data_IF_346101960432
#
_entry.id   IF_346101960432
#
_cell.length_a   1.000
_cell.length_b   1.000
_cell.length_c   1.000
_cell.angle_alpha   90.00
_cell.angle_beta   90.00
_cell.angle_gamma   90.00
#
_symmetry.space_group_name_H-M   'P 1'
#
loop_
_entity.id
_entity.type
_entity.pdbx_description
1 polymer ?
#
# COMPACT_ATOMS: atom_id res chain seq x y z
N UNK A 1 21.58 -6.52 -3.14
CA UNK A 1 22.25 -7.55 -2.63
C UNK A 1 22.63 -8.44 -3.40
N UNK A 2 21.82 -8.57 -4.89
CA UNK A 2 21.86 -9.63 -5.89
C UNK A 2 23.44 -9.00 -6.21
N UNK A 3 23.98 -7.77 -6.77
CA UNK A 3 25.12 -7.44 -7.43
C UNK A 3 26.00 -7.67 -6.89
N UNK A 4 26.03 -7.30 -5.22
CA UNK A 4 26.89 -7.17 -4.14
C UNK A 4 27.49 -8.89 -4.20
N UNK A 5 26.39 -9.80 -3.91
CA UNK A 5 26.49 -11.06 -4.16
C UNK A 5 27.83 -11.95 -5.00
N UNK A 6 27.35 -11.09 -6.21
CA UNK A 6 28.24 -11.52 -7.28
C UNK A 6 29.80 -11.21 -7.37
N UNK A 7 29.75 -9.72 -6.06
CA UNK A 7 31.12 -9.35 -6.59
C UNK A 7 31.79 -10.00 -4.93
N UNK A 8 30.75 -10.88 -4.04
CA UNK A 8 31.56 -11.90 -3.53
C UNK A 8 31.61 -10.90 -2.22
N UNK A 9 30.81 -10.27 -2.21
CA UNK A 9 30.41 -9.32 -0.44
C UNK A 9 28.88 -9.42 0.25
N UNK A 10 29.47 -9.86 1.23
CA UNK A 10 28.21 -10.16 2.31
C UNK A 10 27.62 -9.26 2.98
N UNK A 11 25.93 -9.17 2.98
CA UNK A 11 25.36 -7.82 3.13
C UNK A 11 24.35 -8.13 4.50
N UNK A 12 24.22 -7.03 5.07
CA UNK A 12 23.37 -7.35 6.08
C UNK A 12 22.24 -6.12 5.28
N UNK A 13 20.91 -6.66 5.63
CA UNK A 13 19.82 -5.60 5.74
C UNK A 13 18.80 -5.63 6.97
N UNK A 14 18.36 -4.49 7.34
CA UNK A 14 18.05 -4.00 8.58
C UNK A 14 16.87 -3.29 7.90
N UNK A 15 15.54 -3.86 8.51
CA UNK A 15 14.23 -3.69 8.38
C UNK A 15 13.26 -3.49 9.12
N UNK A 16 12.24 -2.55 9.71
CA UNK A 16 11.84 -2.31 11.10
C UNK A 16 10.24 -3.42 10.62
N UNK A 17 10.20 -3.73 9.35
CA UNK A 17 8.80 -4.58 9.84
C UNK A 17 9.41 -6.32 10.21
N UNK A 18 8.44 -6.84 10.42
CA UNK A 18 8.56 -8.26 10.41
C UNK A 18 9.17 -9.18 9.42
N UNK A 19 8.70 -8.87 8.43
CA UNK A 19 9.19 -9.65 7.20
C UNK A 19 9.70 -8.52 5.76
N UNK A 20 10.52 -9.57 5.13
CA UNK A 20 11.07 -8.85 3.73
C UNK A 20 10.05 -8.56 2.63
N UNK A 21 10.00 -7.39 1.85
CA UNK A 21 9.76 -6.88 0.38
C UNK A 21 8.91 -5.49 0.51
N UNK A 22 9.20 -4.56 1.73
CA UNK A 22 8.65 -3.33 1.88
C UNK A 22 6.91 -3.31 0.99
N UNK A 23 7.37 -2.39 0.36
CA UNK A 23 5.32 -1.93 0.31
C UNK A 23 5.07 -2.78 -0.59
N UNK A 24 5.80 -3.68 -1.38
CA UNK A 24 5.19 -4.91 -2.15
C UNK A 24 4.25 -5.96 -1.73
N UNK A 25 5.28 -6.05 -0.14
CA UNK A 25 4.69 -7.29 0.40
C UNK A 25 3.57 -6.60 1.79
N UNK A 26 4.17 -5.30 2.10
CA UNK A 26 3.18 -4.58 3.35
C UNK A 26 1.98 -3.98 3.11
N UNK A 27 1.83 -3.60 2.15
CA UNK A 27 0.68 -2.48 1.59
C UNK A 27 -0.17 -3.10 0.14
N UNK A 28 0.56 -4.27 -0.73
CA UNK A 28 -0.32 -4.61 -1.56
C UNK A 28 0.31 -6.38 -2.12
N UNK A 29 0.45 -7.01 -1.17
CA UNK A 29 0.83 -8.09 -1.72
C UNK A 29 -0.38 -8.91 -2.92
N UNK A 30 -1.19 -8.66 -3.06
CA UNK A 30 -2.08 -9.13 -4.17
C UNK A 30 -2.15 -8.60 -5.11
N UNK A 31 -1.94 -7.50 -5.40
CA UNK A 31 -1.96 -6.13 -6.35
C UNK A 31 -1.12 -7.13 -7.44
N UNK A 32 -1.44 -6.96 -8.32
CA UNK A 32 -0.85 -7.21 -9.91
C UNK A 32 -0.01 -6.35 -10.72
N UNK A 33 1.26 -6.33 -10.88
CA UNK A 33 2.15 -5.46 -11.30
C UNK A 33 2.33 -5.94 -12.83
N UNK A 34 2.61 -5.12 -13.20
CA UNK A 34 2.91 -5.55 -14.78
C UNK A 34 3.84 -4.44 -15.29
N UNK A 35 4.90 -3.80 -14.79
CA UNK A 35 5.90 -3.41 -15.04
C UNK A 35 7.16 -4.02 -14.82
N UNK A 36 7.05 -4.77 -13.86
CA UNK A 36 8.32 -6.10 -13.93
C UNK A 36 9.00 -6.41 -15.77
N UNK A 37 10.20 -5.71 -15.94
CA UNK A 37 10.75 -6.56 -17.11
C UNK A 37 10.55 -8.29 -17.13
N UNK A 38 10.15 -9.16 -18.12
CA UNK A 38 10.13 -10.12 -18.73
C UNK A 38 8.69 -10.75 -17.39
N UNK A 39 8.11 -10.01 -16.76
CA UNK A 39 6.94 -10.67 -16.18
C UNK A 39 5.83 -9.72 -16.81
N UNK A 40 4.95 -10.22 -17.89
CA UNK A 40 3.29 -9.84 -18.29
C UNK A 40 2.56 -9.23 -16.62
N UNK A 41 2.63 -9.79 -16.04
CA UNK A 41 1.77 -9.65 -15.08
C UNK A 41 2.29 -10.38 -13.46
N UNK A 42 3.17 -10.06 -12.31
CA UNK A 42 3.22 -10.54 -10.72
C UNK A 42 2.55 -9.91 -9.88
N UNK A 43 1.91 -10.63 -8.73
CA UNK A 43 1.61 -9.49 -7.67
C UNK A 43 2.81 -9.48 -7.05
N UNK A 44 2.59 -8.44 -5.88
CA UNK A 44 3.46 -7.80 -5.10
C UNK A 44 4.28 -9.17 -4.41
N UNK A 45 3.77 -9.82 -3.88
CA UNK A 45 4.31 -11.09 -3.12
C UNK A 45 4.58 -11.84 -3.55
N UNK A 46 4.61 -12.48 -4.66
CA UNK A 46 5.63 -13.14 -5.81
C UNK A 46 6.45 -12.82 -6.62
N UNK A 47 6.24 -10.97 -6.39
CA UNK A 47 7.76 -10.75 -6.76
C UNK A 47 8.71 -10.39 -5.83
N UNK A 48 8.42 -10.57 -4.08
CA UNK A 48 9.41 -10.43 -3.37
C UNK A 48 9.96 -11.48 -2.93
N UNK A 49 9.06 -13.10 -3.18
CA UNK A 49 9.20 -14.29 -3.00
C UNK A 49 10.27 -14.79 -4.09
N UNK A 50 10.23 -13.78 -5.23
CA UNK A 50 11.00 -14.44 -6.05
C UNK A 50 12.66 -13.70 -6.17
N UNK A 51 12.19 -12.56 -5.55
CA UNK A 51 14.04 -11.64 -5.52
C UNK A 51 14.27 -11.81 -4.07
N UNK A 52 13.79 -12.64 -3.06
CA UNK A 52 14.15 -13.39 -2.36
C UNK A 52 15.01 -14.89 -2.90
N UNK A 53 14.29 -16.10 -3.45
CA UNK A 53 14.88 -16.54 -3.57
C UNK A 53 16.51 -16.58 -4.99
N UNK A 54 16.37 -15.20 -5.54
CA UNK A 54 17.40 -15.00 -6.47
C UNK A 54 18.73 -14.58 -5.77
N UNK A 55 18.33 -14.22 -4.29
CA UNK A 55 19.21 -13.60 -3.47
C UNK A 55 19.60 -14.49 -2.31
N UNK A 56 19.02 -15.82 -2.25
CA UNK A 56 19.10 -16.83 -1.17
C UNK A 56 20.82 -17.48 -1.23
N UNK A 57 21.38 -17.62 -2.47
CA UNK A 57 22.51 -18.60 -2.71
C UNK A 57 23.86 -17.78 -2.16
N UNK A 58 23.24 -15.93 -1.72
CA UNK A 58 24.81 -15.17 -1.16
C UNK A 58 24.28 -15.23 0.29
N UNK A 59 23.59 -15.76 0.66
CA UNK A 59 23.52 -15.75 2.38
C UNK A 59 23.28 -14.55 3.12
N UNK A 60 22.46 -13.16 2.60
CA UNK A 60 22.10 -12.17 3.49
C UNK A 60 21.75 -12.47 4.71
N UNK A 61 21.99 -11.59 5.51
CA UNK A 61 21.80 -11.70 6.89
C UNK A 61 20.60 -10.71 7.38
N UNK A 62 19.31 -10.72 7.66
CA UNK A 62 18.38 -9.96 8.02
C UNK A 62 18.21 -10.00 9.22
N UNK A 63 17.54 -8.27 9.82
CA UNK A 63 18.13 -8.34 10.86
C UNK A 63 16.14 -7.24 10.85
N UNK A 64 15.14 -8.00 10.55
CA UNK A 64 13.66 -7.63 10.97
C UNK A 64 13.26 -7.09 12.16
N UNK A 65 12.68 -6.33 12.36
CA UNK A 65 11.61 -6.15 13.17
C UNK A 65 12.66 -4.87 14.49
N UNK A 66 13.45 -4.26 13.46
CA UNK A 66 14.71 -3.30 13.82
C UNK A 66 14.91 -1.98 13.29
N UNK A 67 15.20 -0.84 13.71
CA UNK A 67 14.88 0.29 13.64
C UNK A 67 16.65 0.57 13.36
N UNK A 68 16.96 1.44 12.62
CA UNK A 68 18.68 1.85 12.94
C UNK A 68 17.89 3.01 13.18
N UNK A 69 18.56 3.24 15.05
CA UNK A 69 18.47 4.08 15.52
C UNK A 69 19.89 5.48 15.32
N UNK A 70 20.99 4.76 15.24
CA UNK A 70 22.36 5.49 15.22
C UNK A 70 23.19 5.22 14.29
N UNK A 71 23.76 6.08 13.51
CA UNK A 71 25.05 5.38 12.94
C UNK A 71 26.12 6.53 12.64
N UNK A 72 27.59 5.76 13.62
CA UNK A 72 28.32 6.18 13.58
C UNK A 72 30.00 6.36 12.57
N UNK A 73 30.88 6.97 12.42
CA UNK A 73 31.78 6.75 11.97
C UNK A 73 32.76 5.69 12.44
N UNK A 74 33.48 5.25 12.26
CA UNK A 74 34.37 3.95 12.62
C UNK A 74 36.01 4.12 12.10
N UNK A 75 37.35 3.75 12.42
CA UNK A 75 38.27 3.28 12.01
C UNK A 75 38.31 2.81 10.37
N UNK A 76 37.54 2.26 10.15
CA UNK A 76 37.43 0.96 9.46
C UNK A 76 35.75 0.87 8.44
N UNK A 77 35.30 2.26 8.69
CA UNK A 77 33.68 2.34 8.03
C UNK A 77 33.07 2.97 8.85
N UNK A 78 31.46 2.25 9.21
CA UNK A 78 30.62 2.69 9.93
C UNK A 78 30.31 1.87 11.19
N UNK A 79 29.72 2.05 12.18
CA UNK A 79 28.93 1.27 13.16
C UNK A 79 27.27 1.71 12.93
N UNK A 80 26.70 0.59 12.92
CA UNK A 80 25.18 0.97 13.10
C UNK A 80 24.56 0.37 14.20
N UNK A 81 23.40 1.15 14.83
CA UNK A 81 23.08 0.38 16.27
C UNK A 81 21.52 0.26 15.66
N UNK A 82 21.14 -0.83 16.30
CA UNK A 82 19.22 -0.92 16.23
C UNK A 82 18.63 -0.76 17.28
N UNK A 83 17.60 -0.57 16.98
CA UNK A 83 16.36 -0.03 18.22
C UNK A 83 16.53 -1.90 19.53
N UNK A 84 17.22 -2.17 19.26
CA UNK A 84 17.38 -3.49 19.63
C UNK A 84 18.51 -3.65 20.17
N UNK A 85 19.93 -2.78 20.49
CA UNK A 85 21.28 -2.98 20.61
C UNK A 85 21.57 -3.49 19.45
N UNK A 86 21.49 -3.88 18.59
CA UNK A 86 22.29 -5.17 17.71
C UNK A 86 23.32 -3.64 16.79
N UNK A 87 24.66 -3.89 17.12
CA UNK A 87 25.58 -3.10 16.49
C UNK A 87 26.05 -4.36 15.73
N UNK A 88 26.31 -3.41 14.47
CA UNK A 88 27.02 -4.00 13.23
C UNK A 88 28.05 -2.87 12.46
N UNK A 89 29.32 -3.86 12.14
CA UNK A 89 30.57 -2.49 12.16
C UNK A 89 30.17 -3.08 10.24
N UNK A 90 30.65 -2.03 9.28
CA UNK A 90 30.02 -2.46 7.92
C UNK A 90 31.26 -0.85 7.21
N UNK A 91 31.72 -1.31 6.02
CA UNK A 91 32.74 -0.99 5.23
C UNK A 91 32.03 0.22 4.20
N UNK A 92 30.45 -0.08 3.97
CA UNK A 92 29.63 0.51 3.24
C UNK A 92 28.34 0.32 3.65
N UNK A 93 27.40 1.64 3.92
CA UNK A 93 25.86 1.73 4.34
C UNK A 93 25.38 2.07 3.02
N UNK A 94 24.00 1.50 2.78
CA UNK A 94 23.21 2.13 1.25
C UNK A 94 21.90 1.86 1.91
N UNK A 95 21.23 3.14 1.76
CA UNK A 95 19.94 3.31 2.41
C UNK A 95 18.97 3.14 1.48
N UNK A 96 18.42 2.47 1.89
CA UNK A 96 17.38 2.00 0.47
C UNK A 96 15.80 1.88 1.33
N UNK A 97 16.10 2.59 2.18
CA UNK A 97 14.64 3.11 3.18
C UNK A 97 13.25 3.30 2.82
N UNK A 98 12.93 3.35 1.33
CA UNK A 98 11.75 3.69 0.68
C UNK A 98 10.88 5.26 1.01
N UNK A 99 9.86 4.73 1.39
CA UNK A 99 8.97 5.90 2.16
C UNK A 99 9.39 5.93 3.24
N UNK A 100 9.91 5.31 3.96
CA UNK A 100 9.97 4.94 5.31
C UNK A 100 9.21 4.35 6.44
N UNK A 101 9.15 3.77 7.71
CA UNK A 101 8.45 3.36 8.16
C UNK A 101 6.82 3.80 7.58
N UNK A 102 5.72 2.62 7.90
CA UNK A 102 4.40 2.61 7.12
C UNK A 102 3.99 3.07 7.81
N UNK A 103 3.73 4.52 8.01
CA UNK A 103 2.36 5.27 8.76
C UNK A 103 1.71 5.76 7.99
N UNK A 104 0.13 5.21 7.66
CA UNK A 104 -1.11 5.73 6.79
C UNK A 104 -0.96 7.42 7.43
N UNK A 105 -1.23 7.70 5.65
CA UNK A 105 -1.23 9.53 6.04
C UNK A 105 -3.08 9.51 6.20
N UNK A 106 -3.20 9.80 7.46
CA UNK A 106 -4.83 9.81 7.53
C UNK A 106 -5.72 10.76 7.36
N UNK A 107 -6.64 10.90 5.93
CA UNK A 107 -7.24 11.97 5.60
C UNK A 107 -7.96 12.54 6.61
N UNK A 108 -8.15 13.92 6.38
CA UNK A 108 -9.02 14.58 7.40
C UNK A 108 -10.25 14.54 7.60
N UNK A 109 -10.93 13.33 7.70
CA UNK A 109 -12.25 12.69 8.03
C UNK A 109 -12.41 12.77 9.68
N UNK A 110 -13.98 13.34 10.02
CA UNK A 110 -13.98 13.37 11.20
C UNK A 110 -14.51 12.02 11.10
N UNK A 111 -14.07 11.36 12.78
CA UNK A 111 -14.34 9.98 13.76
C UNK A 111 -13.74 8.72 12.41
N UNK A 112 -12.59 9.05 11.67
CA UNK A 112 -12.06 8.14 11.27
C UNK A 112 -11.56 6.91 12.13
N UNK A 113 -10.78 7.36 13.10
CA UNK A 113 -9.87 6.69 14.09
C UNK A 113 -10.88 5.36 14.86
N UNK A 114 -12.23 5.45 15.03
CA UNK A 114 -13.31 4.77 15.52
C UNK A 114 -13.34 3.43 14.63
N UNK A 115 -13.40 3.35 13.27
CA UNK A 115 -13.69 2.86 12.15
C UNK A 115 -12.05 2.06 11.91
N UNK A 116 -10.75 2.30 11.92
CA UNK A 116 -9.59 1.83 11.74
C UNK A 116 -9.18 0.67 11.91
N UNK A 117 -9.15 -0.19 11.32
CA UNK A 117 -8.99 -2.03 10.90
C UNK A 117 -10.27 -2.55 11.31
N UNK A 118 -11.37 -2.01 11.22
CA UNK A 118 -12.56 -2.49 10.69
C UNK A 118 -13.57 -2.35 9.90
N UNK A 119 -13.39 -1.03 9.25
CA UNK A 119 -14.78 -0.75 8.33
C UNK A 119 -13.67 0.21 7.44
N UNK A 120 -12.36 1.18 8.03
CA UNK A 120 -11.20 1.60 7.15
C UNK A 120 -10.11 0.92 7.25
N UNK A 121 -9.75 0.90 6.27
CA UNK A 121 -8.53 -0.12 6.01
C UNK A 121 -7.79 0.91 4.74
N UNK A 122 -6.22 1.09 4.72
CA UNK A 122 -5.05 1.58 4.07
C UNK A 122 -4.15 1.04 2.82
N UNK A 123 -4.86 -0.54 2.96
CA UNK A 123 -3.66 -1.27 2.09
C UNK A 123 -4.98 -2.36 2.25
N UNK A 124 -5.10 -2.86 1.00
CA UNK A 124 -5.65 -4.19 0.45
C UNK A 124 -4.53 -5.36 0.62
N UNK A 125 -4.57 -6.27 1.74
CA UNK A 125 -3.65 -7.26 2.12
C UNK A 125 -4.26 -8.47 1.96
N UNK A 126 -5.34 -8.46 1.75
CA UNK A 126 -6.03 -9.82 1.29
C UNK A 126 -7.48 -9.69 0.72
N UNK A 127 -7.55 -9.34 -0.33
CA UNK A 127 -8.74 -9.44 -1.44
C UNK A 127 -10.31 -9.74 -1.00
N UNK A 128 -9.80 -11.20 -0.69
CA UNK A 128 -11.00 -11.80 -0.20
C UNK A 128 -12.17 -11.46 0.91
N UNK A 129 -11.31 -10.49 1.88
CA UNK A 129 -11.99 -9.78 2.50
C UNK A 129 -13.51 -8.65 2.16
N UNK A 130 -12.89 -8.09 1.25
CA UNK A 130 -13.50 -7.41 0.59
C UNK A 130 -14.78 -8.18 -0.77
N UNK A 131 -14.95 -9.46 -1.11
CA UNK A 131 -15.41 -9.96 -2.20
C UNK A 131 -17.17 -9.76 -1.41
N UNK A 132 -18.17 -9.43 -2.42
CA UNK A 132 -19.33 -9.78 -2.68
C UNK A 132 -19.71 -8.46 -1.10
N UNK A 133 -19.12 -7.09 -1.06
CA UNK A 133 -19.07 -6.19 -0.14
C UNK A 133 -19.26 -4.41 -1.21
N UNK A 134 -20.15 -3.79 -0.61
CA UNK A 134 -20.25 -2.53 -0.60
C UNK A 134 -18.62 -1.71 -0.48
N UNK A 135 -18.18 -1.35 -1.37
CA UNK A 135 -16.53 -0.55 -0.88
C UNK A 135 -16.87 0.95 -1.52
N UNK A 136 -16.33 1.83 -1.00
CA UNK A 136 -16.17 3.26 -1.46
C UNK A 136 -14.46 3.71 -1.07
N UNK A 137 -14.16 3.76 -2.20
CA UNK A 137 -12.50 3.98 -2.45
C UNK A 137 -12.32 5.06 -2.79
N UNK A 138 -11.54 6.08 -1.82
CA UNK A 138 -11.31 7.14 -1.92
C UNK A 138 -10.05 7.84 -2.35
N UNK A 139 -9.58 8.18 -3.73
CA UNK A 139 -8.61 8.72 -4.23
C UNK A 139 -8.50 9.36 -5.47
N UNK A 140 -7.65 9.25 -6.10
CA UNK A 140 -7.68 9.83 -7.65
C UNK A 140 -6.08 9.89 -8.41
N UNK A 141 -5.15 8.76 -7.57
CA UNK A 141 -3.83 8.56 -7.91
C UNK A 141 -3.94 6.96 -7.96
N UNK A 142 -2.92 6.12 -8.48
CA UNK A 142 -2.60 5.10 -9.21
C UNK A 142 -2.96 4.09 -8.16
N UNK A 143 -2.61 4.37 -7.21
CA UNK A 143 -3.57 3.01 -6.27
C UNK A 143 -4.95 3.12 -5.89
N UNK A 144 -6.01 4.18 -6.09
CA UNK A 144 -6.96 4.59 -6.07
C UNK A 144 -7.61 3.46 -7.38
N UNK A 145 -7.37 4.20 -8.23
CA UNK A 145 -7.64 2.95 -9.50
C UNK A 145 -7.37 1.93 -10.25
N UNK A 146 -6.00 1.53 -9.72
CA UNK A 146 -5.80 -0.14 -9.71
C UNK A 146 -6.63 -0.62 -8.82
N UNK A 147 -6.73 -0.21 -7.58
CA UNK A 147 -7.90 -0.71 -6.28
C UNK A 147 -9.29 -0.76 -6.92
N UNK A 148 -9.65 0.28 -7.37
CA UNK A 148 -10.95 -0.21 -8.32
C UNK A 148 -11.09 -0.51 -8.95
N UNK A 149 -10.44 -0.72 -10.24
CA UNK A 149 -10.40 -1.83 -11.67
C UNK A 149 -10.71 -3.16 -10.90
N UNK A 150 -9.32 -3.59 -10.16
CA UNK A 150 -9.50 -5.03 -9.83
C UNK A 150 -10.25 -5.27 -8.48
N UNK A 151 -10.88 -4.62 -7.50
CA UNK A 151 -11.74 -4.90 -7.00
C UNK A 151 -13.50 -4.91 -7.24
N UNK A 152 -13.55 -4.10 -8.13
CA UNK A 152 -14.76 -4.03 -9.01
C UNK A 152 -14.68 -5.76 -9.98
N UNK A 153 -14.04 -6.20 -10.06
CA UNK A 153 -14.53 -7.85 -10.34
C UNK A 153 -14.80 -8.67 -9.40
N UNK A 154 -15.17 -8.48 -8.54
CA UNK A 154 -16.06 -9.22 -6.98
C UNK A 154 -16.58 -8.57 -6.09
N UNK A 155 -16.65 -7.22 -6.28
CA UNK A 155 -17.16 -6.39 -5.61
C UNK A 155 -18.23 -5.16 -6.17
N UNK A 156 -18.73 -4.73 -5.58
CA UNK A 156 -20.04 -3.03 -5.64
C UNK A 156 -19.04 -2.19 -5.27
N UNK A 157 -18.09 -1.42 -6.18
CA UNK A 157 -17.22 0.07 -5.95
C UNK A 157 -17.56 0.91 -6.09
N UNK A 158 -17.94 1.96 -5.45
CA UNK A 158 -17.90 3.50 -5.82
C UNK A 158 -16.52 4.17 -5.21
N UNK A 159 -16.44 4.53 -6.33
CA UNK A 159 -14.78 5.95 -6.49
C UNK A 159 -15.18 7.24 -6.25
N UNK A 160 -14.56 7.65 -5.27
CA UNK A 160 -15.06 9.47 -4.58
C UNK A 160 -13.60 9.50 -4.84
N UNK A 161 -14.03 10.59 -5.79
CA UNK A 161 -12.70 12.27 -5.54
C UNK A 161 -13.50 13.50 -5.68
N UNK A 162 -12.56 14.14 -5.02
CA UNK A 162 -12.82 15.58 -5.50
C UNK A 162 -12.99 16.45 -6.47
N UNK A 163 -12.41 15.87 -7.86
CA UNK A 163 -12.02 16.46 -9.20
C UNK A 163 -12.38 15.38 -9.95
N UNK A 164 -12.53 15.90 -11.31
CA UNK A 164 -12.60 15.29 -12.36
C UNK A 164 -11.96 14.37 -13.29
N UNK A 165 -10.59 15.44 -12.86
CA UNK A 165 -9.43 14.70 -13.78
C UNK A 165 -8.55 14.20 -12.35
N UNK A 166 -8.03 12.72 -13.06
CA UNK A 166 -7.00 12.11 -12.22
C UNK A 166 -5.76 12.28 -12.34
N UNK A 167 -4.63 11.52 -11.51
CA UNK A 167 -3.23 11.58 -11.62
C UNK A 167 -2.86 10.35 -12.01
N UNK A 168 -3.77 9.38 -11.76
CA UNK A 168 -3.23 7.82 -12.46
C UNK A 168 -2.81 7.91 -13.59
N UNK A 169 -2.48 6.65 -14.37
CA UNK A 169 -1.80 6.47 -15.30
C UNK A 169 -2.85 6.28 -16.30
N UNK A 170 -2.72 7.08 -17.77
CA UNK A 170 -4.30 7.08 -18.63
C UNK A 170 -4.81 5.53 -18.58
N UNK A 171 -3.85 4.89 -18.59
CA UNK A 171 -4.84 3.25 -18.99
C UNK A 171 -5.74 2.98 -17.85
N UNK A 172 -5.17 3.23 -16.31
CA UNK A 172 -5.90 2.61 -15.17
C UNK A 172 -7.45 3.42 -15.37
N UNK A 173 -7.06 5.05 -15.92
CA UNK A 173 -8.31 5.77 -15.85
C UNK A 173 -9.26 5.29 -17.21
N UNK A 174 -9.08 5.19 -18.09
CA UNK A 174 -9.32 4.51 -19.44
C UNK A 174 -10.47 3.21 -18.73
N UNK A 175 -9.72 2.13 -18.18
CA UNK A 175 -10.16 0.97 -17.59
C UNK A 175 -11.34 1.07 -16.63
N UNK A 176 -11.49 2.24 -15.55
CA UNK A 176 -12.40 3.11 -14.70
C UNK A 176 -13.68 3.66 -15.67
N UNK A 177 -13.34 4.56 -16.23
CA UNK A 177 -14.34 4.75 -17.20
C UNK A 177 -15.28 3.81 -17.96
N UNK A 178 -14.57 2.97 -18.81
CA UNK A 178 -15.34 1.08 -18.97
C UNK A 178 -15.85 0.77 -17.95
N UNK A 179 -15.97 0.93 -16.96
CA UNK A 179 -16.29 -0.01 -15.80
C UNK A 179 -17.47 0.41 -15.04
N UNK A 180 -17.15 1.84 -15.35
CA UNK A 180 -18.31 2.90 -14.69
C UNK A 180 -19.36 3.02 -16.22
N UNK A 181 -18.89 3.19 -17.44
CA UNK A 181 -19.98 2.88 -18.27
C UNK A 181 -20.61 1.66 -18.49
N UNK A 182 -20.00 0.77 -18.30
CA UNK A 182 -20.96 -0.91 -18.08
C UNK A 182 -21.82 -0.88 -16.67
N UNK A 183 -21.62 0.53 -15.65
CA UNK A 183 -22.14 0.09 -14.54
C UNK A 183 -21.87 -0.78 -13.59
N UNK A 184 -20.48 -0.95 -13.47
CA UNK A 184 -19.82 -1.94 -12.88
C UNK A 184 -19.22 -0.90 -11.22
N UNK A 185 -18.58 0.25 -11.93
CA UNK A 185 -18.09 1.09 -10.60
C UNK A 185 -18.97 2.11 -10.73
N UNK A 186 -19.43 2.62 -9.80
CA UNK A 186 -20.17 4.24 -10.17
C UNK A 186 -18.61 5.01 -9.55
N UNK A 187 -18.90 6.73 -10.08
CA UNK A 187 -18.13 7.42 -9.29
C UNK A 187 -18.95 9.03 -9.19
N UNK A 188 -18.25 9.04 -7.95
CA UNK A 188 -18.42 10.39 -7.27
C UNK A 188 -17.64 11.47 -7.30
N UNK A 189 -18.35 12.80 -7.61
CA UNK A 189 -17.13 14.15 -7.41
C UNK A 189 -17.72 14.49 -6.30
N UNK A 190 -16.11 14.54 -5.11
CA UNK A 190 -16.77 14.65 -3.67
C UNK A 190 -15.78 14.49 -3.01
N UNK A 191 -15.54 15.37 -1.58
CA UNK A 191 -14.82 15.46 -0.81
C UNK A 191 -15.58 14.40 0.36
N UNK A 192 -15.47 13.53 1.24
CA UNK A 192 -15.55 12.81 2.61
C UNK A 192 -15.56 13.65 3.73
N UNK A 193 -16.50 13.58 4.38
CA UNK A 193 -16.33 15.04 5.74
C UNK A 193 -16.45 13.65 6.80
N UNK A 194 -17.29 13.02 6.46
CA UNK A 194 -17.45 12.09 8.26
C UNK A 194 -18.02 10.98 8.34
N UNK A 195 -17.79 10.12 8.93
CA UNK A 195 -18.23 8.66 9.31
C UNK A 195 -18.91 8.53 10.34
N UNK A 196 -19.79 7.87 10.23
CA UNK A 196 -21.07 7.41 11.64
C UNK A 196 -21.25 5.54 11.23
N UNK A 197 -21.72 5.31 12.23
CA UNK A 197 -22.20 4.35 12.51
C UNK A 197 -23.13 3.94 11.73
N UNK A 198 -23.46 2.84 10.74
CA UNK A 198 -24.55 2.29 9.80
C UNK A 198 -25.22 1.12 10.40
N UNK A 199 -25.77 0.69 9.81
CA UNK A 199 -26.64 -0.67 9.46
C UNK A 199 -25.57 -2.24 9.91
N UNK A 200 -25.97 -3.07 10.63
CA UNK A 200 -25.20 -4.38 10.62
C UNK A 200 -23.51 -4.48 10.13
N UNK A 201 -22.93 -3.51 10.83
CA UNK A 201 -21.47 -3.33 11.04
C UNK A 201 -21.27 -2.61 9.58
N UNK A 202 -22.01 -1.96 9.12
CA UNK A 202 -21.43 -0.90 8.07
C UNK A 202 -21.30 0.41 8.62
N UNK A 203 -21.10 1.18 7.77
CA UNK A 203 -20.56 2.57 7.89
C UNK A 203 -21.29 3.59 7.22
N UNK A 204 -21.55 4.48 7.42
CA UNK A 204 -22.26 5.81 6.65
C UNK A 204 -21.21 6.84 6.41
N UNK A 205 -21.27 7.08 5.36
CA UNK A 205 -20.39 8.60 5.44
C UNK A 205 -21.02 9.21 4.34
N UNK A 206 -20.44 10.75 5.19
CA UNK A 206 -21.15 11.78 4.75
C UNK A 206 -20.07 12.51 3.91
N UNK A 207 -20.41 12.73 2.56
CA UNK A 207 -19.38 13.29 1.48
C UNK A 207 -20.52 14.58 1.31
N UNK A 208 -19.64 15.32 0.62
CA UNK A 208 -19.83 17.33 0.30
C UNK A 208 -19.23 16.84 -1.47
N UNK A 209 -21.00 17.17 -1.76
CA UNK A 209 -20.72 17.29 -3.52
C UNK A 209 -21.54 18.88 -3.87
N UNK A 210 -20.24 19.39 -4.57
CA UNK A 210 -20.69 20.64 -4.74
C UNK A 210 -21.76 21.33 -3.31
N UNK A 211 -22.24 21.69 -3.54
CA UNK A 211 -23.12 22.77 -2.51
C UNK A 211 -24.05 21.89 -1.38
N UNK A 212 -23.94 20.32 -1.92
CA UNK A 212 -24.96 19.47 -1.14
C UNK A 212 -24.08 18.52 -0.44
N UNK A 213 -24.63 17.92 0.72
CA UNK A 213 -23.95 16.86 2.10
C UNK A 213 -25.00 15.75 1.19
N UNK A 214 -24.14 14.48 0.96
CA UNK A 214 -24.94 13.50 0.60
C UNK A 214 -24.15 12.29 2.02
N UNK A 215 -25.17 11.17 1.96
CA UNK A 215 -24.91 10.12 2.60
C UNK A 215 -24.31 8.91 1.84
N UNK A 216 -23.66 8.01 1.61
CA UNK A 216 -23.58 6.80 1.33
C UNK A 216 -23.18 5.58 2.62
N UNK A 217 -24.15 4.65 2.32
CA UNK A 217 -23.97 3.32 3.17
C UNK A 217 -22.99 2.19 2.81
N UNK A 218 -21.85 1.63 3.03
CA UNK A 218 -20.64 0.69 2.84
C UNK A 218 -20.51 -0.03 3.97
N UNK A 219 -19.84 -0.93 3.42
CA UNK A 219 -18.95 -1.94 3.98
C UNK A 219 -17.67 -1.59 4.67
N UNK A 220 -16.73 -0.82 3.63
CA UNK A 220 -15.42 -0.27 3.55
C UNK A 220 -15.20 0.84 3.17
N UNK A 221 -14.51 1.76 3.70
CA UNK A 221 -13.95 2.80 3.17
C UNK A 221 -12.13 2.18 2.75
N UNK A 222 -11.71 2.37 1.70
CA UNK A 222 -10.24 2.11 1.54
C UNK A 222 -9.97 3.74 0.72
N UNK A 223 -9.44 4.60 1.66
CA UNK A 223 -8.47 6.02 1.73
C UNK A 223 -7.08 5.88 1.04
N UNK A 224 -6.73 6.43 -0.36
CA UNK A 224 -5.58 6.48 -0.97
C UNK A 224 -5.51 7.42 -1.59
#
# INVERSE_FOLDING_TARGET
VFELGLLNIHCHLIDNLDKVGGQCAELYPEKPIYDIPSRPVVTGQELTDELIKQINPFKPKFHLNQQVDKIDKSEYGWIVETSVGVKIEAKCIIIAAGAGSFVPRKPPIENIDQFENKNVFYAVRNKSMFENKKLLIAGGGDSALDWTNELSKSSNVTLIHRRKEFRAAPDSVGRMQELESQGKVSFLKGTIKNIKRGSENKIVISYQSDENINDIEVDYLLPF
#
